data_IF_030795942541
#
_entry.id   IF_030795942541
#
_cell.length_a   1.000
_cell.length_b   1.000
_cell.length_c   1.000
_cell.angle_alpha   90.00
_cell.angle_beta   90.00
_cell.angle_gamma   90.00
#
_symmetry.space_group_name_H-M   'P 1'
#
loop_
_entity.id
_entity.type
_entity.pdbx_description
1 polymer ?
#
# COMPACT_ATOMS: atom_id res chain seq x y z
N UNK A 1 20.80 -8.26 -33.04
CA UNK A 1 21.02 -8.63 -31.06
C UNK A 1 20.43 -9.02 -30.57
N UNK A 2 19.81 -9.78 -31.11
CA UNK A 2 17.95 -10.56 -29.87
C UNK A 2 18.22 -12.15 -29.80
N UNK A 3 19.52 -12.41 -30.26
CA UNK A 3 19.92 -14.03 -30.33
C UNK A 3 20.42 -14.20 -28.01
N UNK A 4 21.09 -13.22 -27.83
CA UNK A 4 21.79 -13.41 -26.63
C UNK A 4 20.70 -14.01 -25.71
N UNK A 5 19.86 -13.22 -25.51
CA UNK A 5 18.75 -13.73 -24.55
C UNK A 5 18.00 -15.31 -23.89
N UNK A 6 18.24 -15.79 -25.29
CA UNK A 6 17.37 -17.17 -25.02
C UNK A 6 18.66 -18.20 -24.94
N UNK A 7 19.93 -18.22 -24.20
CA UNK A 7 20.69 -18.99 -23.87
C UNK A 7 20.34 -19.63 -22.25
N UNK A 8 20.38 -21.02 -22.03
CA UNK A 8 19.72 -21.82 -20.64
C UNK A 8 20.93 -20.58 -19.70
N UNK A 9 21.72 -20.28 -20.15
CA UNK A 9 23.27 -19.77 -19.02
C UNK A 9 22.24 -18.03 -18.76
N UNK A 10 22.08 -17.34 -19.83
CA UNK A 10 21.68 -16.20 -19.46
C UNK A 10 20.30 -16.15 -18.69
N UNK A 11 19.36 -17.05 -18.57
CA UNK A 11 18.35 -16.96 -17.84
C UNK A 11 19.06 -17.38 -16.59
N UNK A 12 19.19 -18.33 -16.14
CA UNK A 12 19.68 -18.95 -14.87
C UNK A 12 21.17 -17.59 -14.54
N UNK A 13 21.42 -17.14 -15.35
CA UNK A 13 22.06 -15.85 -14.71
C UNK A 13 21.52 -14.68 -14.14
N UNK A 14 20.51 -14.13 -15.14
CA UNK A 14 19.50 -13.43 -14.38
C UNK A 14 18.74 -13.65 -13.33
N UNK A 15 18.52 -15.03 -13.31
CA UNK A 15 17.74 -15.78 -11.97
C UNK A 15 18.73 -15.14 -10.58
N UNK A 16 19.84 -15.66 -10.58
CA UNK A 16 20.52 -14.79 -9.88
C UNK A 16 21.29 -13.58 -9.20
N UNK A 17 21.26 -12.89 -10.56
CA UNK A 17 21.36 -11.31 -10.74
C UNK A 17 20.40 -11.08 -9.80
N UNK A 18 18.47 -11.08 -9.82
CA UNK A 18 17.74 -10.84 -9.24
C UNK A 18 17.64 -11.05 -7.71
N UNK A 19 18.54 -12.63 -7.25
CA UNK A 19 18.21 -12.58 -6.15
C UNK A 19 19.52 -12.08 -4.90
N UNK A 20 20.64 -11.58 -5.91
CA UNK A 20 21.47 -10.34 -5.51
C UNK A 20 21.28 -9.35 -5.55
N UNK A 21 20.74 -8.27 -6.64
CA UNK A 21 19.68 -7.52 -6.05
C UNK A 21 18.59 -7.12 -4.96
N UNK A 22 18.27 -8.18 -5.03
CA UNK A 22 17.47 -7.72 -3.52
C UNK A 22 17.75 -7.91 -2.57
N UNK A 23 18.89 -9.25 -2.21
CA UNK A 23 19.70 -9.02 -1.00
C UNK A 23 20.41 -7.96 -0.47
N UNK A 24 20.62 -7.14 -1.66
CA UNK A 24 21.43 -5.31 -1.54
C UNK A 24 20.67 -4.68 -0.87
N UNK A 25 19.52 -4.55 -1.76
CA UNK A 25 17.97 -3.77 -1.35
C UNK A 25 17.54 -3.78 0.22
N UNK A 26 17.26 -5.36 0.63
CA UNK A 26 16.70 -5.62 1.92
C UNK A 26 18.03 -5.66 2.66
N UNK A 27 19.45 -5.60 3.01
CA UNK A 27 20.32 -4.79 3.69
C UNK A 27 20.16 -3.49 3.53
N UNK A 28 19.84 -2.90 2.78
CA UNK A 28 19.72 -1.45 2.84
C UNK A 28 18.50 -0.87 3.50
N UNK A 29 17.83 -1.59 3.39
CA UNK A 29 16.57 -0.75 3.96
C UNK A 29 16.55 -1.52 5.78
N UNK A 30 17.42 -2.79 5.87
CA UNK A 30 17.87 -3.01 7.34
C UNK A 30 18.54 -1.65 7.91
N UNK A 31 19.84 -1.59 7.11
CA UNK A 31 20.05 -0.16 7.89
C UNK A 31 19.42 1.06 8.04
N UNK A 32 18.57 1.10 7.35
CA UNK A 32 17.75 2.24 7.49
C UNK A 32 16.92 2.05 8.85
N UNK A 33 16.55 1.07 8.95
CA UNK A 33 14.96 0.48 9.67
C UNK A 33 16.33 0.88 11.21
N UNK A 34 17.31 0.21 11.26
CA UNK A 34 18.36 0.03 12.98
C UNK A 34 18.80 1.27 13.05
N UNK A 35 18.91 2.37 12.15
CA UNK A 35 19.95 3.57 12.11
C UNK A 35 21.42 3.48 12.53
N UNK A 36 21.81 2.59 11.38
CA UNK A 36 23.25 2.51 11.64
C UNK A 36 24.16 3.55 10.88
N UNK A 37 25.24 3.86 11.31
CA UNK A 37 25.84 4.65 10.68
C UNK A 37 26.30 4.81 9.63
N UNK A 38 25.81 5.70 8.53
CA UNK A 38 26.03 5.07 6.78
C UNK A 38 25.05 4.69 5.91
N UNK A 39 23.86 4.33 7.01
CA UNK A 39 22.45 3.88 6.43
C UNK A 39 21.58 4.26 5.17
N UNK A 40 22.17 5.14 4.53
CA UNK A 40 21.45 6.61 4.03
C UNK A 40 22.46 6.15 2.54
N UNK A 41 23.54 6.02 2.67
CA UNK A 41 24.55 5.56 1.33
C UNK A 41 24.15 3.85 1.01
N UNK A 42 23.58 3.24 2.49
CA UNK A 42 23.72 1.80 1.99
C UNK A 42 22.48 1.67 1.27
N UNK A 43 21.55 2.13 1.60
CA UNK A 43 20.11 2.23 1.15
C UNK A 43 20.17 3.09 -0.37
N UNK A 44 20.67 3.92 -0.55
CA UNK A 44 21.23 4.22 -2.42
C UNK A 44 22.09 3.34 -2.82
N UNK A 45 22.99 2.65 -2.48
CA UNK A 45 23.58 1.84 -3.38
C UNK A 45 22.32 0.38 -3.60
N UNK A 46 21.39 -0.08 -2.27
CA UNK A 46 20.60 -1.17 -3.10
C UNK A 46 19.50 -0.71 -4.09
N UNK A 47 18.73 0.41 -3.80
CA UNK A 47 17.99 1.03 -4.81
C UNK A 47 18.60 1.97 -6.41
N UNK A 48 20.11 2.11 -6.20
CA UNK A 48 20.68 1.79 -7.37
C UNK A 48 20.87 1.00 -8.32
N UNK A 49 21.28 -0.17 -7.56
CA UNK A 49 21.23 -1.71 -7.89
C UNK A 49 20.48 -2.21 -8.29
N UNK A 50 18.81 -1.82 -7.94
CA UNK A 50 17.75 -2.21 -8.16
C UNK A 50 16.97 -1.37 -9.33
N UNK A 51 17.50 -0.26 -9.89
CA UNK A 51 16.97 0.30 -11.00
C UNK A 51 18.08 -0.09 -12.52
N UNK A 52 18.96 -0.84 -11.96
CA UNK A 52 19.69 -1.50 -13.22
C UNK A 52 19.32 -2.64 -13.53
N UNK A 53 18.59 -2.98 -12.26
CA UNK A 53 18.41 -5.16 -12.64
C UNK A 53 17.66 -4.47 -13.23
N UNK A 54 15.87 -3.63 -13.13
CA UNK A 54 14.63 -3.45 -13.60
C UNK A 54 15.39 -3.08 -15.27
N UNK A 55 16.22 -2.24 -15.62
CA UNK A 55 15.83 -1.74 -17.00
C UNK A 55 16.87 -3.07 -17.56
N UNK A 56 17.49 -3.91 -17.26
CA UNK A 56 17.82 -4.63 -18.03
C UNK A 56 16.42 -6.40 -18.06
N UNK A 57 15.86 -6.38 -16.78
CA UNK A 57 14.21 -6.98 -16.98
C UNK A 57 13.37 -6.91 -17.67
N UNK A 58 13.50 -5.56 -18.65
CA UNK A 58 12.60 -5.08 -19.53
C UNK A 58 13.17 -5.65 -20.88
N UNK A 59 13.73 -6.20 -20.91
CA UNK A 59 14.58 -7.06 -22.23
C UNK A 59 14.41 -8.45 -22.54
N UNK A 60 13.63 -9.37 -21.27
CA UNK A 60 13.38 -10.13 -20.88
C UNK A 60 11.23 -10.22 -21.75
N UNK A 61 11.52 -11.00 -22.44
CA UNK A 61 9.93 -11.42 -23.16
C UNK A 61 9.32 -11.53 -21.89
N UNK A 62 7.46 -11.24 -22.12
CA UNK A 62 6.64 -11.29 -21.23
C UNK A 62 6.75 -13.21 -20.96
N UNK A 63 6.55 -13.66 -19.95
CA UNK A 63 6.88 -15.05 -19.74
C UNK A 63 5.10 -15.36 -20.35
N UNK A 64 5.19 -16.57 -21.11
CA UNK A 64 3.81 -16.61 -21.95
C UNK A 64 3.21 -17.49 -20.77
N UNK A 65 1.82 -17.23 -20.50
CA UNK A 65 1.54 -17.67 -19.34
C UNK A 65 1.01 -19.20 -20.08
N UNK A 66 1.27 -20.18 -18.63
CA UNK A 66 0.65 -21.68 -19.03
C UNK A 66 -0.31 -21.63 -20.08
N UNK A 67 -0.84 -22.61 -20.84
CA UNK A 67 -1.57 -22.89 -22.05
C UNK A 67 -2.84 -23.70 -20.94
N UNK A 68 -3.33 -23.67 -20.08
CA UNK A 68 -4.01 -24.03 -19.10
C UNK A 68 -5.77 -24.65 -20.08
N UNK A 69 -5.77 -24.25 -21.22
CA UNK A 69 -6.58 -25.35 -21.92
C UNK A 69 -6.12 -26.62 -22.41
N UNK A 70 -4.71 -27.28 -21.96
CA UNK A 70 -4.45 -28.41 -21.73
C UNK A 70 -4.62 -29.45 -20.91
N UNK A 71 -5.34 -28.70 -19.57
CA UNK A 71 -5.70 -29.17 -18.59
C UNK A 71 -7.04 -29.01 -18.24
N UNK A 72 -7.61 -28.12 -18.51
CA UNK A 72 -9.22 -27.65 -18.44
C UNK A 72 -9.82 -27.59 -19.74
N UNK A 73 -10.20 -28.44 -20.75
CA UNK A 73 -11.14 -28.40 -22.04
C UNK A 73 -12.08 -27.28 -21.92
N UNK A 74 -12.90 -27.38 -20.38
CA UNK A 74 -14.21 -26.46 -20.14
C UNK A 74 -13.56 -25.23 -20.53
N UNK A 75 -12.63 -24.09 -20.28
CA UNK A 75 -12.12 -22.97 -20.55
C UNK A 75 -11.70 -22.46 -21.60
N UNK A 76 -11.80 -23.65 -22.52
CA UNK A 76 -11.55 -23.35 -24.50
C UNK A 76 -12.70 -22.68 -24.84
N UNK A 77 -12.32 -21.25 -25.12
CA UNK A 77 -13.34 -20.47 -25.61
C UNK A 77 -14.26 -18.98 -25.15
N UNK A 78 -13.69 -19.15 -23.91
CA UNK A 78 -14.19 -17.96 -23.47
C UNK A 78 -13.66 -16.55 -23.19
N UNK A 79 -12.59 -15.94 -24.13
CA UNK A 79 -12.26 -14.99 -24.05
C UNK A 79 -12.62 -14.18 -25.52
N UNK A 80 -13.38 -13.06 -24.94
CA UNK A 80 -14.05 -12.47 -26.52
C UNK A 80 -12.62 -11.57 -27.06
N UNK A 81 -12.49 -11.39 -28.46
CA UNK A 81 -12.86 -10.36 -29.27
C UNK A 81 -13.30 -10.85 -30.99
N UNK A 82 -14.13 -10.31 -31.10
CA UNK A 82 -15.04 -9.99 -32.13
C UNK A 82 -14.69 -10.63 -33.78
N UNK A 83 -15.67 -10.88 -34.50
CA UNK A 83 -16.07 -11.96 -35.42
C UNK A 83 -15.09 -11.48 -37.34
N UNK A 84 -14.49 -12.42 -37.39
CA UNK A 84 -13.93 -12.84 -39.10
C UNK A 84 -14.49 -13.83 -39.93
N UNK A 85 -15.46 -13.73 -40.38
CA UNK A 85 -15.84 -14.88 -41.27
C UNK A 85 -14.87 -15.74 -41.72
N UNK A 86 -15.18 -17.04 -42.02
CA UNK A 86 -14.81 -17.74 -42.93
C UNK A 86 -15.48 -19.03 -42.69
N UNK A 87 -16.46 -18.92 -44.21
CA UNK A 87 -16.68 -19.93 -45.33
C UNK A 87 -17.06 -21.25 -44.60
N UNK A 88 -18.35 -21.65 -45.47
CA UNK A 88 -18.76 -23.12 -45.46
C UNK A 88 -18.19 -23.88 -45.99
N UNK A 89 -17.73 -25.27 -44.95
CA UNK A 89 -17.48 -26.73 -46.35
C UNK A 89 -18.63 -28.03 -45.35
N UNK A 90 -19.53 -28.42 -46.35
CA UNK A 90 -20.77 -29.05 -45.94
C UNK A 90 -19.97 -30.84 -45.69
N UNK A 91 -20.67 -31.55 -44.95
CA UNK A 91 -20.62 -32.86 -45.06
C UNK A 91 -21.92 -33.23 -44.27
N UNK A 92 -22.50 -34.39 -45.14
CA UNK A 92 -23.71 -34.47 -45.04
C UNK A 92 -23.69 -35.56 -43.36
N UNK A 93 -24.79 -35.58 -42.65
CA UNK A 93 -25.57 -36.44 -41.54
C UNK A 93 -25.97 -37.82 -42.56
N UNK A 94 -25.48 -38.51 -42.29
CA UNK A 94 -25.91 -39.97 -42.85
C UNK A 94 -27.21 -40.25 -41.72
N UNK A 95 -28.28 -40.60 -41.76
CA UNK A 95 -29.41 -40.86 -40.53
C UNK A 95 -28.81 -42.21 -39.81
N UNK A 96 -28.97 -42.24 -38.64
CA UNK A 96 -28.64 -43.88 -38.02
C UNK A 96 -29.83 -44.93 -38.75
N UNK A 97 -30.75 -44.60 -39.05
CA UNK A 97 -31.85 -45.60 -39.84
C UNK A 97 -31.33 -46.46 -40.96
N UNK A 98 -29.84 -45.78 -41.73
CA UNK A 98 -29.58 -46.47 -42.68
C UNK A 98 -28.44 -47.52 -42.48
N UNK A 99 -27.96 -46.97 -41.37
CA UNK A 99 -27.02 -47.98 -40.69
C UNK A 99 -27.48 -49.19 -40.05
N UNK A 100 -28.63 -49.03 -39.36
CA UNK A 100 -29.73 -50.19 -38.66
C UNK A 100 -30.12 -51.77 -40.08
N UNK A 101 -30.85 -50.73 -41.01
CA UNK A 101 -31.21 -51.49 -42.26
C UNK A 101 -30.12 -52.47 -42.96
N UNK A 102 -28.51 -51.78 -43.16
CA UNK A 102 -27.50 -52.53 -43.27
C UNK A 102 -26.86 -53.37 -42.51
N UNK A 103 -27.54 -53.12 -41.08
CA UNK A 103 -26.82 -54.90 -40.08
C UNK A 103 -28.13 -55.72 -40.36
N UNK A 104 -29.22 -55.14 -40.49
CA UNK A 104 -30.41 -56.65 -40.36
C UNK A 104 -30.18 -57.24 -41.91
N UNK A 105 -30.00 -56.93 -43.14
CA UNK A 105 -29.87 -57.06 -43.97
C UNK A 105 -28.34 -58.27 -43.89
N UNK A 106 -27.44 -57.96 -43.24
CA UNK A 106 -26.20 -59.29 -43.17
C UNK A 106 -26.75 -60.38 -42.78
N UNK A 107 -27.69 -60.65 -41.45
CA UNK A 107 -27.99 -61.75 -40.85
C UNK A 107 -28.42 -62.87 -41.25
N UNK A 108 -27.78 -63.46 -41.90
CA UNK A 108 -27.69 -64.75 -42.76
C UNK A 108 -27.31 -65.76 -41.77
N UNK A 109 -28.92 -66.20 -41.24
CA UNK A 109 -28.81 -67.33 -40.19
C UNK A 109 -28.25 -68.81 -41.18
N UNK A 110 -26.67 -69.29 -40.83
CA UNK A 110 -25.80 -69.46 -40.83
C UNK A 110 -25.48 -70.74 -40.11
N UNK A 111 -25.28 -71.98 -40.41
CA UNK A 111 -24.22 -73.24 -39.24
C UNK A 111 -22.93 -72.63 -38.88
N UNK A 112 -22.62 -72.02 -38.68
CA UNK A 112 -21.35 -71.00 -37.85
C UNK A 112 -22.22 -70.39 -36.89
N UNK A 113 -23.42 -69.98 -37.08
CA UNK A 113 -24.09 -69.25 -35.87
C UNK A 113 -24.46 -70.25 -34.62
N UNK A 114 -24.71 -71.48 -34.88
CA UNK A 114 -25.30 -72.59 -34.28
C UNK A 114 -23.93 -73.06 -33.25
N UNK A 115 -23.17 -73.31 -34.86
CA UNK A 115 -21.47 -73.47 -33.24
C UNK A 115 -20.77 -72.57 -32.79
N UNK A 116 -21.00 -71.57 -32.88
CA UNK A 116 -20.81 -70.07 -32.15
C UNK A 116 -21.64 -70.21 -30.83
N UNK A 117 -22.99 -70.50 -31.10
CA UNK A 117 -24.06 -70.20 -30.14
C UNK A 117 -23.40 -71.82 -28.74
N UNK A 118 -23.13 -73.07 -29.86
CA UNK A 118 -22.62 -74.05 -28.81
C UNK A 118 -21.58 -73.83 -27.93
N UNK A 119 -20.38 -73.27 -28.45
CA UNK A 119 -19.52 -72.83 -27.97
C UNK A 119 -19.73 -71.79 -26.81
N UNK A 120 -20.87 -70.84 -26.97
CA UNK A 120 -21.19 -69.79 -25.93
C UNK A 120 -21.74 -70.51 -24.90
N UNK A 121 -22.41 -71.46 -25.52
CA UNK A 121 -23.05 -71.94 -24.02
C UNK A 121 -22.10 -73.24 -23.35
N UNK A 122 -21.27 -73.34 -24.26
CA UNK A 122 -19.84 -74.67 -23.45
C UNK A 122 -19.23 -73.74 -22.79
N UNK A 123 -19.10 -72.32 -22.96
CA UNK A 123 -18.01 -71.41 -22.05
C UNK A 123 -19.06 -70.88 -21.33
N UNK A 124 -20.27 -70.31 -21.31
CA UNK A 124 -21.13 -69.94 -19.92
C UNK A 124 -21.36 -71.36 -19.27
N UNK A 125 -21.06 -72.37 -19.72
CA UNK A 125 -21.55 -73.90 -18.80
C UNK A 125 -20.13 -73.71 -17.87
N UNK A 126 -19.22 -73.62 -18.60
CA UNK A 126 -17.72 -73.63 -18.00
C UNK A 126 -17.52 -72.57 -17.11
N UNK A 127 -17.68 -71.04 -17.23
CA UNK A 127 -17.91 -70.10 -16.71
C UNK A 127 -18.40 -70.18 -15.20
N UNK A 128 -19.99 -70.53 -15.42
CA UNK A 128 -20.64 -71.03 -14.54
C UNK A 128 -20.21 -72.19 -13.26
N UNK A 129 -19.52 -73.30 -13.97
CA UNK A 129 -18.88 -74.37 -12.91
C UNK A 129 -17.70 -73.22 -12.57
N UNK A 130 -16.96 -72.73 -13.07
CA UNK A 130 -15.49 -71.82 -12.66
C UNK A 130 -16.45 -70.88 -11.20
N UNK A 131 -17.44 -70.03 -11.48
CA UNK A 131 -17.96 -69.67 -10.31
C UNK A 131 -18.84 -70.50 -9.24
N UNK A 132 -19.00 -71.87 -9.64
CA UNK A 132 -19.25 -72.65 -8.32
C UNK A 132 -17.97 -72.58 -7.66
N UNK A 133 -17.02 -72.62 -8.31
CA UNK A 133 -16.07 -72.96 -7.50
C UNK A 133 -15.18 -71.86 -6.26
N UNK A 134 -15.28 -70.74 -7.30
CA UNK A 134 -15.42 -69.23 -6.57
C UNK A 134 -15.99 -68.94 -5.40
N UNK A 135 -17.24 -69.61 -5.15
CA UNK A 135 -18.09 -69.53 -3.86
C UNK A 135 -17.39 -70.39 -3.01
N UNK A 136 -16.22 -70.67 -2.76
CA UNK A 136 -15.15 -71.33 -1.92
C UNK A 136 -14.33 -70.22 -1.56
N UNK A 137 -14.18 -69.45 -2.31
CA UNK A 137 -13.03 -68.46 -2.35
C UNK A 137 -13.85 -67.20 -1.28
N UNK A 138 -13.95 -67.03 0.06
CA UNK A 138 -14.32 -65.99 0.70
C UNK A 138 -13.41 -64.80 0.74
N UNK A 139 -12.06 -64.74 0.31
CA UNK A 139 -11.39 -63.76 0.49
C UNK A 139 -11.64 -62.74 -0.56
N UNK A 140 -11.74 -62.49 -2.02
CA UNK A 140 -12.22 -61.35 -2.39
C UNK A 140 -13.79 -60.88 -2.17
N UNK A 141 -14.69 -61.66 -2.00
CA UNK A 141 -15.85 -60.46 -1.42
C UNK A 141 -15.91 -60.18 0.18
N UNK A 142 -15.33 -60.68 0.92
CA UNK A 142 -14.05 -59.73 2.37
C UNK A 142 -13.37 -58.54 1.79
N UNK A 143 -12.56 -58.83 0.74
CA UNK A 143 -11.53 -57.54 0.23
C UNK A 143 -12.48 -56.66 -0.41
N UNK A 144 -13.55 -56.79 -1.44
CA UNK A 144 -14.45 -56.09 -1.94
C UNK A 144 -15.26 -55.34 -0.65
N UNK A 145 -15.62 -55.72 0.42
CA UNK A 145 -16.69 -55.43 1.50
C UNK A 145 -15.45 -54.35 1.96
N UNK A 146 -14.80 -54.78 2.35
CA UNK A 146 -13.76 -53.76 3.25
C UNK A 146 -13.53 -52.83 2.45
N UNK A 147 -12.65 -52.91 0.94
CA UNK A 147 -12.96 -51.69 0.21
C UNK A 147 -14.21 -50.63 0.22
N UNK A 148 -15.08 -51.28 0.08
CA UNK A 148 -16.42 -50.62 -0.13
C UNK A 148 -16.63 -49.89 1.22
N UNK A 149 -16.36 -50.78 2.46
CA UNK A 149 -16.29 -50.03 3.93
C UNK A 149 -15.36 -48.90 4.22
N UNK A 150 -14.26 -49.26 3.32
CA UNK A 150 -13.29 -47.99 3.70
C UNK A 150 -13.45 -46.65 2.74
N UNK A 151 -14.06 -46.72 1.67
CA UNK A 151 -15.00 -45.64 0.49
C UNK A 151 -16.05 -44.93 1.04
N UNK A 152 -16.74 -46.17 1.59
CA UNK A 152 -17.94 -45.33 2.68
C UNK A 152 -17.34 -44.53 3.82
N UNK A 153 -16.25 -45.10 4.38
CA UNK A 153 -15.75 -44.22 5.64
C UNK A 153 -15.23 -43.09 5.05
N UNK A 154 -14.49 -43.20 3.99
CA UNK A 154 -13.73 -41.68 3.15
C UNK A 154 -14.93 -40.41 2.42
N UNK A 155 -15.77 -41.13 2.29
CA UNK A 155 -16.89 -40.76 1.87
C UNK A 155 -17.75 -39.97 3.13
N UNK A 156 -17.44 -40.78 4.18
CA UNK A 156 -18.32 -39.78 5.61
C UNK A 156 -17.10 -38.63 6.34
N UNK A 157 -15.59 -38.71 5.48
CA UNK A 157 -14.87 -38.37 6.53
C UNK A 157 -14.57 -36.56 5.56
N UNK A 158 -15.39 -37.25 4.57
CA UNK A 158 -15.13 -35.90 3.23
C UNK A 158 -16.67 -35.02 3.78
N UNK A 159 -17.41 -35.89 4.01
CA UNK A 159 -19.11 -35.04 4.25
C UNK A 159 -18.80 -33.97 5.36
N UNK A 160 -18.11 -34.73 6.57
CA UNK A 160 -17.54 -34.22 7.80
C UNK A 160 -16.61 -32.88 7.73
N UNK A 161 -15.81 -33.15 6.54
CA UNK A 161 -14.28 -32.36 6.36
C UNK A 161 -15.43 -31.40 5.71
N UNK A 162 -16.01 -31.10 4.78
CA UNK A 162 -16.77 -30.49 4.01
C UNK A 162 -17.87 -29.33 5.08
N UNK A 163 -18.41 -30.27 5.83
CA UNK A 163 -19.14 -28.90 7.12
C UNK A 163 -18.37 -28.74 7.63
N UNK A 164 -17.19 -28.93 8.03
CA UNK A 164 -15.88 -28.35 9.20
C UNK A 164 -15.44 -27.07 8.08
N UNK A 165 -15.24 -27.34 6.91
CA UNK A 165 -14.95 -26.28 6.10
C UNK A 165 -16.00 -25.26 5.75
N UNK A 166 -16.96 -25.27 5.83
CA UNK A 166 -18.58 -24.23 6.00
C UNK A 166 -18.20 -23.70 6.89
N UNK A 167 -18.41 -24.40 7.92
CA UNK A 167 -18.17 -23.53 9.51
C UNK A 167 -16.97 -22.58 9.57
N UNK A 168 -16.06 -23.02 8.93
CA UNK A 168 -14.53 -22.27 8.96
C UNK A 168 -14.81 -20.93 8.36
N UNK A 169 -15.26 -21.39 7.40
CA UNK A 169 -15.73 -19.94 5.76
C UNK A 169 -16.49 -19.20 6.34
N UNK A 170 -17.72 -19.72 7.04
CA UNK A 170 -18.66 -18.48 7.14
C UNK A 170 -18.44 -18.04 8.47
N UNK A 171 -17.04 -17.92 9.34
CA UNK A 171 -16.74 -17.39 10.65
C UNK A 171 -15.31 -16.61 9.98
N UNK A 172 -14.87 -17.32 9.49
CA UNK A 172 -13.66 -16.33 8.34
C UNK A 172 -14.65 -15.22 7.44
N UNK A 173 -15.69 -15.18 7.10
CA UNK A 173 -16.33 -13.83 6.76
C UNK A 173 -16.75 -12.96 7.46
N UNK A 174 -17.14 -13.27 8.80
CA UNK A 174 -16.99 -12.41 9.89
C UNK A 174 -16.14 -11.73 10.21
N UNK A 175 -15.00 -12.45 10.64
CA UNK A 175 -13.32 -11.71 10.50
C UNK A 175 -13.43 -10.67 9.80
N UNK A 176 -13.35 -10.96 8.36
CA UNK A 176 -13.35 -10.28 7.32
C UNK A 176 -14.18 -8.91 7.38
N UNK A 177 -15.31 -9.34 7.82
CA UNK A 177 -16.39 -7.59 7.84
C UNK A 177 -15.59 -7.02 9.40
N UNK A 178 -15.24 -7.45 10.20
CA UNK A 178 -15.11 -6.79 11.34
C UNK A 178 -13.30 -5.95 10.98
N UNK A 179 -12.52 -6.70 10.16
CA UNK A 179 -11.78 -6.22 9.70
C UNK A 179 -11.76 -5.06 9.09
N UNK A 180 -12.74 -4.80 7.71
CA UNK A 180 -12.75 -3.79 7.28
C UNK A 180 -13.66 -2.80 7.77
N UNK A 181 -14.44 -3.08 9.16
CA UNK A 181 -14.76 -2.18 9.69
C UNK A 181 -13.76 -1.14 10.85
N UNK A 182 -12.78 -2.19 11.20
CA UNK A 182 -11.89 -1.22 12.27
C UNK A 182 -10.60 -0.89 10.71
N UNK A 183 -10.82 -0.91 9.93
CA UNK A 183 -10.03 -0.20 8.56
C UNK A 183 -10.57 0.87 8.50
N UNK A 184 -12.07 0.72 8.20
CA UNK A 184 -13.01 2.01 8.11
C UNK A 184 -12.63 3.27 9.06
N UNK A 185 -12.75 2.34 10.11
CA UNK A 185 -12.63 3.23 11.69
C UNK A 185 -11.16 3.61 11.68
N UNK A 186 -10.05 3.16 11.61
CA UNK A 186 -8.97 3.65 11.31
C UNK A 186 -9.25 4.75 10.27
N UNK A 187 -9.04 4.57 9.05
CA UNK A 187 -9.55 5.44 7.77
C UNK A 187 -10.25 6.60 8.27
N UNK A 188 -11.32 6.69 8.80
CA UNK A 188 -12.23 7.43 10.08
C UNK A 188 -11.68 8.51 10.83
N UNK A 189 -10.61 8.11 11.38
CA UNK A 189 -9.61 8.50 12.45
C UNK A 189 -8.59 9.39 11.71
N UNK A 190 -8.16 8.94 10.84
CA UNK A 190 -6.96 9.47 9.82
C UNK A 190 -7.45 10.71 9.32
N UNK A 191 -8.99 10.93 8.97
CA UNK A 191 -9.73 11.94 8.39
C UNK A 191 -9.70 13.26 9.62
N UNK A 192 -10.41 12.36 10.69
CA UNK A 192 -10.15 13.71 12.07
C UNK A 192 -9.05 14.32 12.15
N UNK A 193 -7.98 13.57 12.37
CA UNK A 193 -7.08 14.05 12.53
C UNK A 193 -6.09 14.75 11.49
N UNK A 194 -6.36 14.33 10.45
CA UNK A 194 -5.56 15.28 8.74
C UNK A 194 -6.72 17.26 9.02
N UNK A 195 -7.75 16.71 9.76
CA UNK A 195 -8.67 18.16 9.36
C UNK A 195 -8.18 18.85 10.57
N UNK A 196 -8.39 17.86 11.86
CA UNK A 196 -7.75 19.11 13.19
C UNK A 196 -6.01 19.47 13.09
N UNK A 197 -5.08 18.77 12.36
CA UNK A 197 -3.79 19.36 11.45
C UNK A 197 -4.26 20.71 10.32
N UNK A 198 -5.20 20.51 9.67
CA UNK A 198 -5.07 21.22 9.09
C UNK A 198 -5.32 22.85 9.85
N UNK A 199 -6.55 22.65 10.81
CA UNK A 199 -7.14 23.67 11.74
C UNK A 199 -5.44 24.66 12.34
N UNK A 200 -5.03 23.55 13.03
CA UNK A 200 -4.06 23.71 13.96
C UNK A 200 -2.76 24.53 12.91
N UNK A 201 -2.93 24.11 11.79
CA UNK A 201 -1.85 24.75 10.81
C UNK A 201 -2.58 26.26 10.14
N UNK A 202 -3.55 26.42 10.47
CA UNK A 202 -4.38 27.79 9.57
C UNK A 202 -4.35 28.77 10.95
N UNK A 203 -4.29 28.06 12.10
CA UNK A 203 -4.47 29.15 13.06
C UNK A 203 -2.85 29.37 13.52
N UNK A 204 -1.99 28.86 13.65
CA UNK A 204 -0.58 28.90 13.65
C UNK A 204 -0.04 30.22 12.48
N UNK A 205 -0.70 30.09 11.21
CA UNK A 205 0.13 30.81 10.27
C UNK A 205 -0.70 32.15 10.28
N UNK A 206 -2.33 32.00 11.18
CA UNK A 206 -2.55 33.87 11.59
C UNK A 206 -1.87 34.05 12.61
N UNK A 207 -1.55 33.32 13.94
CA UNK A 207 -0.57 33.82 14.76
C UNK A 207 0.78 34.34 14.10
N UNK A 208 1.06 33.54 13.35
CA UNK A 208 2.62 33.92 12.45
C UNK A 208 3.03 35.38 12.45
N UNK A 209 0.87 35.75 11.12
CA UNK A 209 1.03 37.02 10.19
C UNK A 209 1.15 37.92 11.70
N UNK A 210 0.31 38.01 12.73
CA UNK A 210 0.24 38.72 13.80
C UNK A 210 1.34 38.78 14.61
N UNK A 211 2.45 37.52 14.88
CA UNK A 211 3.49 38.09 15.62
C UNK A 211 4.35 39.16 14.57
N UNK A 212 4.19 38.78 12.93
CA UNK A 212 5.12 39.64 12.32
C UNK A 212 5.14 40.95 12.31
N UNK A 213 3.41 41.11 12.32
CA UNK A 213 3.51 42.52 12.66
C UNK A 213 3.72 43.16 13.59
N UNK A 214 3.63 42.48 14.84
CA UNK A 214 3.90 42.38 16.25
C UNK A 214 5.83 43.06 15.99
N UNK A 215 6.46 42.39 15.10
CA UNK A 215 8.01 42.40 15.19
C UNK A 215 7.75 43.51 14.33
N UNK A 216 7.70 44.18 13.38
CA UNK A 216 7.76 45.41 12.28
C UNK A 216 7.08 46.91 13.81
N UNK A 217 6.30 45.96 14.02
CA UNK A 217 5.77 47.41 15.48
C UNK A 217 7.08 47.48 16.58
N UNK A 218 7.73 46.65 16.50
CA UNK A 218 9.00 46.45 17.87
C UNK A 218 9.80 47.13 17.25
N UNK A 219 10.41 46.45 15.43
CA UNK A 219 11.31 47.41 15.24
C UNK A 219 11.54 48.98 14.98
N UNK A 220 10.02 49.10 14.84
CA UNK A 220 9.50 50.76 14.47
C UNK A 220 9.71 51.64 16.15
N UNK A 221 9.01 51.26 16.82
CA UNK A 221 9.52 51.44 18.70
C UNK A 221 11.09 51.61 18.60
N UNK A 222 12.13 50.61 17.99
CA UNK A 222 13.36 50.66 18.18
C UNK A 222 14.20 51.78 17.67
N UNK A 223 13.72 51.65 16.61
CA UNK A 223 14.35 52.94 15.76
C UNK A 223 13.99 54.78 16.10
N UNK A 224 12.57 54.72 16.50
CA UNK A 224 12.02 55.71 17.57
C UNK A 224 12.70 56.12 17.94
N UNK A 225 13.54 55.21 19.26
CA UNK A 225 14.12 55.34 20.44
C UNK A 225 15.88 55.72 20.19
N UNK A 226 16.35 55.18 19.09
CA UNK A 226 17.25 55.44 18.45
C UNK A 226 17.21 57.04 18.42
N UNK A 227 16.47 57.06 17.28
CA UNK A 227 16.49 59.03 17.19
C UNK A 227 16.22 59.82 17.69
N UNK A 228 15.33 59.32 19.37
CA UNK A 228 15.34 60.05 20.38
C UNK A 228 16.75 60.29 21.02
N UNK A 229 18.01 59.30 21.01
CA UNK A 229 18.75 58.66 21.71
C UNK A 229 19.44 59.99 20.74
N UNK A 230 18.91 59.91 19.62
CA UNK A 230 19.82 60.89 19.37
C UNK A 230 19.87 62.75 19.54
N UNK A 231 18.71 62.92 19.32
CA UNK A 231 18.19 64.44 19.60
C UNK A 231 18.47 64.55 21.02
N UNK A 232 18.44 63.39 22.01
CA UNK A 232 18.72 63.43 23.09
C UNK A 232 20.45 64.27 23.64
N UNK A 233 21.20 63.73 22.80
CA UNK A 233 22.37 63.59 22.51
C UNK A 233 22.98 65.41 22.35
N UNK A 234 21.97 65.45 21.08
CA UNK A 234 22.18 67.26 20.43
C UNK A 234 21.50 67.64 21.44
N UNK A 235 20.33 68.17 21.79
CA UNK A 235 19.83 68.76 23.01
C UNK A 235 21.34 69.35 24.22
N UNK A 236 21.48 68.21 24.83
CA UNK A 236 22.69 68.17 25.64
C UNK A 236 23.80 68.91 25.41
N UNK A 237 24.14 68.66 23.71
CA UNK A 237 25.47 69.33 23.63
C UNK A 237 25.18 71.08 22.82
N UNK A 238 24.03 71.30 22.75
CA UNK A 238 23.67 72.49 22.86
C UNK A 238 23.12 73.34 24.33
N UNK A 239 22.75 72.49 25.05
CA UNK A 239 22.32 73.08 27.00
C UNK A 239 24.09 73.32 26.82
N UNK A 240 25.06 72.35 26.80
CA UNK A 240 26.27 73.00 26.97
C UNK A 240 26.76 74.31 26.50
N UNK A 241 26.64 74.00 25.06
CA UNK A 241 27.14 75.19 24.68
C UNK A 241 26.70 76.65 24.74
N UNK A 242 25.14 76.55 24.98
CA UNK A 242 24.29 77.79 25.59
C UNK A 242 25.00 78.21 27.37
N UNK A 243 25.39 76.90 27.86
CA UNK A 243 25.80 77.57 29.26
C UNK A 243 27.19 77.74 29.26
N UNK A 244 27.97 77.53 28.65
CA UNK A 244 29.51 78.46 28.34
C UNK A 244 29.22 79.68 27.38
N UNK A 245 28.35 79.86 26.88
CA UNK A 245 27.87 81.58 26.24
C UNK A 245 27.37 82.53 27.05
N UNK A 246 26.77 81.77 28.32
CA UNK A 246 25.72 82.77 29.23
C UNK A 246 27.05 83.44 29.97
N UNK A 247 27.31 84.97 30.20
CA UNK A 247 28.02 85.88 31.17
C UNK A 247 27.37 85.73 32.63
N UNK A 248 28.15 85.16 33.21
CA UNK A 248 28.10 84.46 35.03
C UNK A 248 28.14 85.67 35.51
N UNK A 249 28.18 86.99 35.64
CA UNK A 249 28.14 88.23 35.92
C UNK A 249 26.86 89.09 36.45
N UNK A 250 25.89 88.56 35.86
CA UNK A 250 24.51 89.17 36.34
C UNK A 250 23.27 87.78 36.68
N UNK A 251 23.86 85.98 36.17
CA UNK A 251 22.84 85.56 36.76
C UNK A 251 23.49 85.16 38.00
N UNK A 252 22.17 84.43 38.95
CA UNK A 252 22.87 83.39 39.99
C UNK A 252 23.73 82.00 39.42
N UNK A 253 24.61 81.73 39.10
CA UNK A 253 25.27 81.42 38.66
C UNK A 253 25.47 80.08 39.19
N UNK A 254 25.34 79.92 40.48
CA UNK A 254 25.67 78.63 41.08
C UNK A 254 24.19 77.63 41.61
N UNK A 255 23.39 78.46 41.62
CA UNK A 255 21.42 77.99 41.01
C UNK A 255 21.33 76.84 39.52
N UNK A 256 21.91 78.21 38.93
CA UNK A 256 22.05 77.37 37.19
C UNK A 256 22.80 76.37 37.08
N UNK A 257 24.38 76.57 37.62
CA UNK A 257 25.03 75.12 37.52
C UNK A 257 24.52 73.92 38.01
N UNK A 258 23.86 74.27 39.23
CA UNK A 258 23.38 72.98 40.08
C UNK A 258 22.23 72.74 39.00
N UNK A 259 21.04 73.48 38.62
CA UNK A 259 20.19 73.17 37.38
C UNK A 259 20.92 72.27 36.22
N UNK A 260 21.89 72.60 35.83
CA UNK A 260 22.38 71.88 34.29
C UNK A 260 22.72 71.08 34.37
N UNK A 261 23.75 70.27 36.02
CA UNK A 261 24.27 69.37 36.41
C UNK A 261 23.20 68.22 36.77
N UNK A 262 21.94 68.60 37.09
CA UNK A 262 21.02 68.04 37.34
C UNK A 262 20.00 67.50 36.02
N UNK A 263 20.41 68.22 35.28
CA UNK A 263 19.81 67.69 33.92
C UNK A 263 20.66 66.77 33.05
N UNK A 264 22.05 66.89 32.84
CA UNK A 264 22.87 66.43 32.77
C UNK A 264 23.04 64.52 32.90
N UNK A 265 22.71 64.51 34.66
CA UNK A 265 23.28 63.46 35.33
C UNK A 265 21.03 62.73 34.67
N UNK A 266 20.36 63.33 34.95
CA UNK A 266 18.91 62.78 34.02
C UNK A 266 19.26 62.52 32.90
N UNK A 267 19.69 62.67 31.65
CA UNK A 267 20.31 62.96 30.11
C UNK A 267 20.59 61.29 30.52
N UNK A 268 22.22 61.53 31.44
CA UNK A 268 22.69 60.28 31.19
C UNK A 268 22.09 58.87 31.55
N UNK A 269 21.26 59.24 32.67
CA UNK A 269 20.31 57.92 33.07
C UNK A 269 19.11 57.61 32.16
N UNK A 270 19.00 58.52 31.59
CA UNK A 270 17.95 57.98 30.81
C UNK A 270 18.16 57.38 29.33
N UNK A 271 19.40 58.18 28.83
CA UNK A 271 20.63 57.34 27.87
C UNK A 271 20.60 55.80 28.15
N UNK A 272 20.87 55.05 29.48
CA UNK A 272 21.46 53.83 30.24
C UNK A 272 19.81 53.49 29.99
N UNK A 273 18.88 53.60 30.13
CA UNK A 273 17.75 53.09 30.22
C UNK A 273 17.11 52.49 28.70
N UNK A 274 17.29 53.74 27.54
CA UNK A 274 17.35 53.50 26.04
C UNK A 274 18.11 52.60 25.66
N UNK A 275 19.11 52.02 26.07
CA UNK A 275 20.07 51.39 25.70
C UNK A 275 19.57 50.12 25.99
N UNK A 276 19.53 49.66 27.39
CA UNK A 276 18.34 48.32 28.26
C UNK A 276 16.98 48.03 27.09
N UNK A 277 16.38 49.13 26.90
CA UNK A 277 15.46 48.92 26.00
C UNK A 277 15.24 48.10 24.64
N UNK A 278 16.50 48.86 23.67
CA UNK A 278 17.12 48.81 22.80
C UNK A 278 17.32 46.96 22.77
N UNK A 279 18.32 46.81 23.94
CA UNK A 279 19.17 45.65 24.14
C UNK A 279 17.83 44.29 24.05
N UNK A 280 17.31 44.43 24.66
CA UNK A 280 15.81 43.81 25.61
C UNK A 280 14.72 44.18 23.92
N UNK A 281 14.44 44.89 23.12
CA UNK A 281 14.17 44.80 22.21
C UNK A 281 14.62 43.94 21.01
N UNK A 282 15.76 44.00 20.63
CA UNK A 282 16.79 42.86 20.12
C UNK A 282 17.11 41.70 20.50
N UNK A 283 16.81 41.59 21.83
CA UNK A 283 16.14 40.12 22.44
C UNK A 283 15.18 39.44 22.11
N UNK A 284 13.99 40.19 21.93
CA UNK A 284 12.45 39.79 21.64
C UNK A 284 12.77 39.88 20.17
N UNK A 285 13.48 40.08 19.68
CA UNK A 285 13.51 40.18 18.07
C UNK A 285 14.12 39.09 17.50
N UNK A 286 15.18 38.44 18.08
CA UNK A 286 16.17 37.24 17.68
C UNK A 286 15.31 36.01 18.18
N UNK A 287 14.35 36.27 19.67
CA UNK A 287 13.22 35.29 20.20
C UNK A 287 12.50 34.69 19.35
N UNK A 288 11.86 35.74 18.51
CA UNK A 288 10.97 35.71 17.90
C UNK A 288 11.02 35.37 16.11
N UNK A 289 11.91 35.53 15.68
CA UNK A 289 12.81 35.25 14.43
C UNK A 289 12.56 33.34 14.54
N UNK A 290 13.68 32.80 15.75
CA UNK A 290 13.52 31.83 16.26
C UNK A 290 11.98 31.72 16.30
N UNK A 291 11.60 31.63 16.79
CA UNK A 291 9.60 30.94 17.50
C UNK A 291 9.30 30.69 15.74
N UNK A 292 9.63 31.84 14.87
CA UNK A 292 8.64 31.92 13.71
C UNK A 292 9.86 30.69 12.66
N UNK A 293 11.02 30.78 12.96
CA UNK A 293 11.67 29.60 11.60
C UNK A 293 11.22 28.01 13.05
N UNK A 294 10.63 27.77 13.78
CA UNK A 294 10.61 26.83 14.69
C UNK A 294 9.12 26.11 14.03
N UNK A 295 8.14 27.59 14.02
CA UNK A 295 6.69 27.39 13.63
C UNK A 295 6.72 26.94 12.23
N UNK A 296 7.34 27.81 11.49
CA UNK A 296 7.60 27.45 10.01
C UNK A 296 7.83 25.55 9.06
N UNK A 297 9.35 25.04 10.67
CA UNK A 297 9.21 23.44 10.19
C UNK A 297 8.42 22.58 11.03
N UNK A 298 7.25 23.04 11.90
CA UNK A 298 6.39 22.82 12.50
C UNK A 298 5.26 22.11 11.54
N UNK A 299 5.17 23.50 11.04
CA UNK A 299 3.58 23.46 9.26
C UNK A 299 4.24 22.59 8.60
N UNK A 300 5.71 22.79 7.60
CA UNK A 300 6.30 21.64 7.18
C UNK A 300 5.79 20.04 7.59
N UNK A 301 5.74 19.81 9.06
CA UNK A 301 5.99 18.29 9.14
C UNK A 301 4.52 18.14 9.24
N UNK A 302 3.32 19.44 9.53
CA UNK A 302 2.72 18.95 9.89
C UNK A 302 1.76 18.54 8.29
N UNK A 303 2.55 19.32 7.23
CA UNK A 303 1.61 18.97 5.94
C UNK A 303 2.64 18.08 5.60
N UNK A 304 3.47 17.13 5.70
CA UNK A 304 4.12 16.18 5.07
C UNK A 304 2.54 14.88 5.83
N UNK A 305 2.43 15.01 7.20
CA UNK A 305 1.46 14.30 8.03
C UNK A 305 0.50 14.03 7.09
N UNK A 306 -0.43 15.11 6.92
CA UNK A 306 -1.39 15.25 6.18
C UNK A 306 -1.38 14.78 5.03
N UNK A 307 -0.39 14.77 4.25
CA UNK A 307 -0.46 14.06 2.95
C UNK A 307 0.03 12.52 3.26
N UNK A 308 0.78 12.00 4.31
CA UNK A 308 1.01 10.38 4.21
C UNK A 308 -0.54 9.83 4.79
N UNK A 309 -1.03 10.93 5.87
CA UNK A 309 -2.79 10.54 6.07
C UNK A 309 -3.32 10.46 5.13
N UNK A 310 -3.47 11.53 3.97
CA UNK A 310 -4.54 11.32 2.92
C UNK A 310 -3.83 10.06 2.14
N UNK A 311 -2.66 9.77 1.74
CA UNK A 311 -2.20 8.85 0.88
C UNK A 311 -2.79 7.36 1.71
N UNK A 312 -2.57 7.23 2.96
CA UNK A 312 -3.31 6.03 3.97
C UNK A 312 -4.33 6.18 3.75
N UNK A 313 -5.89 6.84 3.59
CA UNK A 313 -6.92 6.58 3.32
C UNK A 313 -7.38 6.21 1.94
N UNK A 314 -6.44 6.78 0.84
CA UNK A 314 -6.23 5.86 -0.38
C UNK A 314 -6.30 5.07 -0.92
N UNK A 315 -5.31 4.39 -0.07
CA UNK A 315 -4.91 2.87 0.07
C UNK A 315 -6.38 2.42 0.87
N UNK A 316 -6.71 2.22 1.68
CA UNK A 316 -7.58 1.76 2.46
C UNK A 316 -8.73 1.92 1.52
N UNK A 317 -8.94 2.86 1.38
CA UNK A 317 -10.52 2.42 0.35
C UNK A 317 -10.00 1.86 -0.81
N UNK A 318 -9.06 1.48 -1.46
CA UNK A 318 -8.49 0.77 -2.59
C UNK A 318 -8.82 -0.65 -2.11
N UNK A 319 -8.01 -0.67 -0.65
CA UNK A 319 -8.02 -1.94 -0.02
C UNK A 319 -9.65 -2.68 0.04
N UNK A 320 -10.74 -1.57 0.67
CA UNK A 320 -11.98 -2.17 0.66
C UNK A 320 -12.78 -2.22 -0.35
N UNK A 321 -12.64 -1.53 -1.34
CA UNK A 321 -12.97 -1.97 -2.61
C UNK A 321 -12.40 -3.33 -3.28
N UNK A 322 -11.32 -3.34 -3.34
CA UNK A 322 -10.92 -5.08 -3.59
C UNK A 322 -11.62 -5.75 -2.47
N UNK A 323 -11.57 -5.66 -1.15
CA UNK A 323 -12.09 -6.77 -0.39
C UNK A 323 -14.01 -7.22 -0.61
N UNK A 324 -14.35 -5.72 -1.20
CA UNK A 324 -15.91 -6.00 -1.55
C UNK A 324 -15.78 -6.81 -2.98
N UNK A 325 -15.17 -6.57 -3.93
CA UNK A 325 -14.79 -7.26 -5.16
C UNK A 325 -14.58 -8.62 -4.38
N UNK A 326 -13.55 -9.18 -4.02
CA UNK A 326 -13.52 -10.67 -3.34
C UNK A 326 -14.63 -11.55 -2.60
N UNK A 327 -14.92 -10.73 -1.88
CA UNK A 327 -16.20 -11.32 -0.72
C UNK A 327 -17.46 -11.45 -1.85
N UNK A 328 -17.81 -10.73 -3.35
CA UNK A 328 -18.57 -10.99 -4.11
C UNK A 328 -18.56 -12.09 -5.24
N UNK A 329 -17.22 -12.49 -5.10
CA UNK A 329 -16.27 -13.35 -6.25
C UNK A 329 -16.54 -15.06 -4.97
N UNK A 330 -16.54 -14.67 -3.87
CA UNK A 330 -16.80 -15.97 -2.65
C UNK A 330 -18.24 -16.09 -2.62
N UNK A 331 -18.85 -14.94 -2.79
CA UNK A 331 -20.24 -15.25 -2.60
C UNK A 331 -20.79 -16.20 -3.68
N UNK A 332 -20.59 -15.53 -4.92
CA UNK A 332 -21.04 -16.40 -5.96
C UNK A 332 -20.90 -17.52 -6.00
N UNK A 333 -19.15 -17.92 -5.66
CA UNK A 333 -18.57 -19.28 -5.93
C UNK A 333 -19.91 -20.65 -5.03
N UNK A 334 -19.78 -19.49 -3.85
CA UNK A 334 -20.51 -20.38 -2.68
C UNK A 334 -21.83 -20.45 -3.34
N UNK A 335 -22.25 -19.88 -3.64
CA UNK A 335 -23.84 -19.85 -4.43
C UNK A 335 -23.60 -20.97 -4.83
N UNK A 336 -23.02 -21.14 -6.05
CA UNK A 336 -22.70 -22.08 -7.48
C UNK A 336 -22.51 -23.61 -7.12
N UNK A 337 -21.52 -23.80 -5.87
CA UNK A 337 -20.99 -25.20 -4.93
C UNK A 337 -22.34 -25.41 -4.57
N UNK A 338 -23.27 -25.14 -3.54
CA UNK A 338 -24.47 -25.36 -2.68
C UNK A 338 -25.67 -25.00 -4.27
N UNK A 339 -25.80 -24.73 -5.04
CA UNK A 339 -26.58 -25.38 -5.92
C UNK A 339 -26.58 -26.64 -6.52
N UNK A 340 -25.34 -26.56 -6.56
CA UNK A 340 -24.85 -28.24 -7.02
C UNK A 340 -24.85 -29.32 -6.11
N UNK A 341 -24.85 -28.90 -4.83
CA UNK A 341 -25.48 -29.73 -3.46
C UNK A 341 -26.52 -30.72 -3.61
N UNK A 342 -27.31 -29.90 -3.83
CA UNK A 342 -29.10 -30.24 -3.81
C UNK A 342 -29.54 -30.63 -5.21
N UNK A 343 -29.27 -31.00 -6.52
CA UNK A 343 -29.39 -31.79 -7.61
C UNK A 343 -29.29 -33.27 -7.52
#
# INVERSE_FOLDING_TARGET
>A
MFEFSQKKGFKTFMARLYGWGASLVILGALFKIQHWAGAGIMLTIGMTTECIIFFFSAFEKPHAEPDWSLVYPELAGMHDEEPKEKKKGKEKELTTTQKIDKMLEEAKIGPELIESLGTGLKNLSNTTAKMADLSSTISATSEFTNNLKSASSSVGQLSDTYKKTNEVLSKDINVVSDFSNSIKNASQSASTLTDAYKEVASSIKSEMNATSEYINSVKDAASSVNLLKDKYNETAQSLTKSAESIDFSKVDSKAYEQQILKVTKNLEALNQIYELQLASVSGQLDTSKTVRDGMNKFLNNIEQSVQASNQYQELVNNLNNNMAILNKVYGNMLAAMNVNVNK
#
